data_IF_985145465671
#
_entry.id   IF_985145465671
#
_cell.length_a   1.000
_cell.length_b   1.000
_cell.length_c   1.000
_cell.angle_alpha   90.00
_cell.angle_beta   90.00
_cell.angle_gamma   90.00
#
_symmetry.space_group_name_H-M   'P 1'
#
loop_
_entity.id
_entity.type
_entity.pdbx_description
1 polymer ?
#
# COMPACT_ATOMS: atom_id res chain seq x y z
N UNK A 1 11.72 -47.39 -3.34
CA UNK A 1 11.65 -46.55 -2.27
C UNK A 1 11.83 -45.16 -1.70
N UNK A 2 11.08 -44.14 -2.11
CA UNK A 2 11.35 -42.91 -2.22
C UNK A 2 12.24 -42.30 -0.78
N UNK A 3 13.32 -41.53 -0.79
CA UNK A 3 13.14 -40.28 -0.10
C UNK A 3 12.47 -39.70 -0.04
N UNK A 4 11.84 -39.02 1.03
CA UNK A 4 11.81 -38.15 1.33
C UNK A 4 12.07 -36.61 2.07
N UNK A 5 11.85 -35.44 1.55
CA UNK A 5 11.71 -33.86 2.67
C UNK A 5 12.98 -33.44 3.23
N UNK A 6 13.50 -32.67 3.27
CA UNK A 6 13.32 -31.28 2.22
C UNK A 6 14.28 -30.28 1.92
N UNK A 7 14.07 -29.30 1.01
CA UNK A 7 14.70 -28.62 0.02
C UNK A 7 15.60 -26.92 1.38
N UNK A 8 16.43 -26.96 0.55
CA UNK A 8 17.37 -25.71 1.44
C UNK A 8 17.72 -24.81 0.58
N UNK A 9 17.37 -22.73 0.93
CA UNK A 9 17.36 -22.03 0.71
C UNK A 9 17.22 -21.87 -0.93
N UNK A 10 16.22 -21.11 -1.35
CA UNK A 10 15.97 -20.84 -2.80
C UNK A 10 16.71 -19.46 -3.15
N UNK A 11 18.02 -19.84 -3.85
CA UNK A 11 18.52 -19.10 -5.11
C UNK A 11 17.64 -19.22 -6.34
N UNK A 12 16.83 -18.18 -6.89
CA UNK A 12 16.12 -18.41 -7.75
C UNK A 12 17.19 -16.94 -8.63
N UNK A 13 17.75 -17.71 -9.76
CA UNK A 13 18.42 -17.24 -10.43
C UNK A 13 18.17 -16.25 -11.40
N UNK A 14 18.82 -15.25 -11.19
CA UNK A 14 18.80 -14.00 -12.04
C UNK A 14 19.07 -14.20 -14.01
N UNK A 15 17.69 -14.98 -14.48
CA UNK A 15 18.39 -15.12 -16.11
C UNK A 15 17.21 -15.00 -17.10
N UNK A 16 15.85 -13.96 -16.33
CA UNK A 16 14.80 -13.78 -17.50
C UNK A 16 14.94 -12.22 -17.63
N UNK A 17 15.71 -11.72 -16.99
CA UNK A 17 15.43 -9.77 -17.43
C UNK A 17 16.26 -9.70 -18.61
N UNK A 18 15.74 -10.62 -19.59
CA UNK A 18 16.27 -9.96 -21.41
C UNK A 18 15.28 -9.87 -21.94
N UNK A 19 14.13 -8.73 -22.54
CA UNK A 19 13.84 -8.44 -23.43
C UNK A 19 12.97 -7.25 -23.41
N UNK A 20 13.26 -6.16 -22.74
CA UNK A 20 12.95 -4.87 -22.96
C UNK A 20 13.43 -4.17 -24.06
N UNK A 21 13.17 -4.35 -25.58
CA UNK A 21 13.60 -3.43 -26.55
C UNK A 21 12.44 -3.09 -27.07
N UNK A 22 13.09 -1.48 -27.48
CA UNK A 22 11.76 -0.74 -28.61
C UNK A 22 11.23 0.51 -27.31
N UNK A 23 11.60 1.56 -27.09
CA UNK A 23 12.12 2.99 -28.50
C UNK A 23 10.64 3.68 -28.36
N UNK A 24 10.36 4.67 -27.93
CA UNK A 24 9.92 6.09 -28.33
C UNK A 24 8.88 6.17 -29.17
N UNK A 25 7.73 6.92 -29.53
CA UNK A 25 7.36 7.89 -29.85
C UNK A 25 6.13 8.36 -29.92
N UNK A 26 5.82 9.91 -29.95
CA UNK A 26 5.05 11.28 -29.42
C UNK A 26 3.34 10.06 -29.94
N UNK A 27 2.49 10.63 -29.40
CA UNK A 27 1.18 11.73 -29.67
C UNK A 27 -0.09 11.23 -29.04
N UNK A 28 -0.69 12.33 -29.04
CA UNK A 28 -1.61 13.04 -28.81
C UNK A 28 -2.85 12.34 -27.64
N UNK A 29 -3.12 13.77 -26.75
CA UNK A 29 -4.13 13.71 -25.69
C UNK A 29 -5.35 13.22 -26.19
N UNK A 30 -5.25 11.95 -26.50
CA UNK A 30 -7.33 11.56 -26.93
C UNK A 30 -7.34 10.16 -27.34
N UNK A 31 -6.20 9.24 -27.56
CA UNK A 31 -6.34 8.15 -27.84
C UNK A 31 -5.97 7.05 -27.05
N UNK A 32 -5.96 7.44 -25.63
CA UNK A 32 -5.62 6.64 -24.29
C UNK A 32 -6.60 5.05 -24.21
N UNK A 33 -6.04 4.49 -24.94
CA UNK A 33 -6.99 2.90 -24.89
C UNK A 33 -6.24 2.03 -24.16
N UNK A 34 -6.38 1.92 -22.61
CA UNK A 34 -5.02 0.93 -21.67
C UNK A 34 -4.94 -0.16 -22.85
N UNK A 35 -4.03 -1.33 -22.81
CA UNK A 35 -3.40 -2.32 -23.17
C UNK A 35 -4.46 -3.21 -23.32
N UNK A 36 -5.05 -3.72 -24.07
CA UNK A 36 -5.99 -4.85 -23.96
C UNK A 36 -5.05 -6.42 -23.60
N UNK A 37 -4.53 -5.93 -22.43
CA UNK A 37 -4.09 -7.87 -21.82
C UNK A 37 -2.90 -6.98 -20.94
N UNK A 38 -3.73 -6.81 -19.50
CA UNK A 38 -2.33 -6.50 -18.56
C UNK A 38 -2.23 -7.95 -17.95
N UNK A 39 -1.38 -8.85 -18.17
CA UNK A 39 -0.96 -9.73 -17.32
C UNK A 39 -0.63 -9.94 -16.09
N UNK A 40 -0.95 -8.96 -15.41
CA UNK A 40 -0.26 -9.13 -13.97
C UNK A 40 -1.65 -9.75 -12.78
N UNK A 41 -1.69 -10.48 -11.98
CA UNK A 41 -1.47 -10.87 -11.25
C UNK A 41 -2.89 -9.14 -10.81
N UNK A 42 -4.51 -9.42 -10.60
CA UNK A 42 -5.64 -8.72 -10.46
C UNK A 42 -5.17 -7.93 -8.65
N UNK A 43 -4.47 -8.52 -7.91
CA UNK A 43 -4.46 -7.59 -6.79
C UNK A 43 -3.14 -6.88 -7.27
N UNK A 44 -2.15 -7.28 -7.72
CA UNK A 44 -0.89 -6.17 -8.00
C UNK A 44 -1.44 -4.41 -8.96
N UNK A 45 -2.63 -5.06 -9.49
CA UNK A 45 -2.91 -3.68 -10.03
C UNK A 45 -3.80 -2.84 -9.45
N UNK A 46 -4.29 -2.85 -8.05
CA UNK A 46 -4.76 -2.28 -7.59
C UNK A 46 -3.90 -1.09 -6.99
N UNK A 47 -2.68 -2.15 -6.17
CA UNK A 47 -1.24 -1.62 -5.11
C UNK A 47 -1.03 -0.75 -6.15
N UNK A 48 -0.89 -1.15 -7.67
CA UNK A 48 0.03 -0.37 -8.93
C UNK A 48 -0.74 1.22 -8.95
N UNK A 49 -2.30 1.13 -9.40
CA UNK A 49 -3.24 2.51 -9.16
C UNK A 49 -3.15 3.32 -7.94
N UNK A 50 -2.37 2.39 -6.91
CA UNK A 50 -2.14 3.27 -5.88
C UNK A 50 -0.72 4.06 -5.91
N UNK A 51 0.24 3.82 -6.73
CA UNK A 51 1.36 4.64 -6.96
C UNK A 51 1.12 5.45 -7.83
N UNK A 52 0.03 5.26 -8.87
CA UNK A 52 -0.26 6.15 -9.87
C UNK A 52 -1.43 7.47 -9.67
N UNK A 53 -1.72 7.69 -8.27
CA UNK A 53 -2.61 8.19 -7.44
C UNK A 53 -3.88 8.13 -8.99
N UNK A 54 -4.40 6.95 -9.20
CA UNK A 54 -5.61 7.48 -10.55
C UNK A 54 -7.04 6.86 -9.96
N UNK A 55 -7.59 7.44 -9.47
CA UNK A 55 -8.61 7.06 -8.74
C UNK A 55 -10.01 7.18 -9.67
N UNK A 56 -9.68 7.21 -11.01
CA UNK A 56 -10.32 6.61 -12.42
C UNK A 56 -9.70 5.06 -12.09
N UNK A 57 -8.65 4.86 -12.47
CA UNK A 57 -8.34 3.43 -12.40
C UNK A 57 -8.61 2.56 -10.88
N UNK A 58 -8.37 3.10 -10.05
CA UNK A 58 -8.73 2.63 -8.87
C UNK A 58 -10.38 1.94 -8.90
N UNK A 59 -11.17 2.93 -9.04
CA UNK A 59 -12.77 3.26 -9.22
C UNK A 59 -13.22 2.08 -10.17
N UNK A 60 -12.66 1.88 -11.26
CA UNK A 60 -13.09 0.62 -12.47
C UNK A 60 -12.07 -0.77 -11.76
N UNK A 61 -11.07 -1.08 -10.76
CA UNK A 61 -10.83 -1.84 -10.77
C UNK A 61 -11.47 -2.67 -9.20
N UNK A 62 -12.08 -1.39 -8.94
CA UNK A 62 -13.16 -2.42 -7.72
C UNK A 62 -13.97 -2.42 -8.07
N UNK A 63 -14.89 -1.88 -9.05
CA UNK A 63 -16.11 -2.56 -10.21
C UNK A 63 -15.56 -3.71 -10.42
N UNK A 64 -14.51 -4.42 -10.87
CA UNK A 64 -14.35 -5.32 -11.60
C UNK A 64 -14.41 -6.39 -9.81
N UNK A 65 -14.52 -6.08 -8.59
CA UNK A 65 -14.61 -7.10 -7.69
C UNK A 65 -12.83 -7.03 -6.89
N UNK A 66 -12.19 -6.46 -7.06
CA UNK A 66 -10.85 -6.24 -6.39
C UNK A 66 -10.83 -5.84 -5.30
N UNK A 67 -10.76 -6.09 -4.28
CA UNK A 67 -11.12 -5.72 -2.57
C UNK A 67 -10.06 -5.20 -2.18
N UNK A 68 -10.46 -3.94 -1.93
CA UNK A 68 -10.22 -2.38 -1.50
C UNK A 68 -8.65 -2.59 -0.67
N UNK A 69 -8.86 -3.95 -0.08
CA UNK A 69 -7.96 -4.02 1.04
C UNK A 69 -6.88 -5.09 0.21
N UNK A 70 -6.73 -5.13 -0.26
CA UNK A 70 -5.77 -6.09 -1.19
C UNK A 70 -4.06 -5.83 -0.58
N UNK A 71 -3.43 -6.59 -0.32
CA UNK A 71 -2.49 -7.10 -0.19
C UNK A 71 -1.11 -7.20 -1.02
N UNK A 72 -0.12 -6.55 -0.85
CA UNK A 72 0.95 -6.64 -1.77
C UNK A 72 2.07 -7.82 -1.07
N UNK A 73 3.19 -8.17 -1.41
CA UNK A 73 3.73 -9.48 -0.96
C UNK A 73 4.44 -9.32 0.49
N UNK A 74 4.75 -7.79 0.83
CA UNK A 74 4.80 -7.31 2.30
C UNK A 74 4.28 -6.99 3.11
N UNK A 75 2.87 -7.33 2.49
CA UNK A 75 1.43 -7.32 3.59
C UNK A 75 0.63 -6.05 3.53
N UNK A 76 1.07 -5.21 2.97
CA UNK A 76 0.83 -3.92 3.00
C UNK A 76 -0.15 -3.36 1.92
N UNK A 77 -1.57 -2.62 2.14
CA UNK A 77 -2.58 -1.93 1.49
C UNK A 77 -2.48 -0.85 0.86
N UNK A 78 -3.49 -0.17 0.21
CA UNK A 78 -3.30 0.65 -0.59
C UNK A 78 -3.34 1.77 0.19
N UNK A 79 -3.91 2.23 1.51
CA UNK A 79 -3.76 2.81 2.99
C UNK A 79 -2.08 2.85 3.20
N UNK A 80 -1.62 2.01 3.27
CA UNK A 80 -0.08 1.81 4.29
C UNK A 80 0.48 2.82 2.82
N UNK A 81 0.66 2.90 1.85
CA UNK A 81 1.21 3.26 0.59
C UNK A 81 1.31 4.93 1.02
N UNK A 82 -0.37 5.14 0.60
CA UNK A 82 -0.56 6.29 0.68
C UNK A 82 -0.11 7.10 1.70
N UNK A 83 -0.24 6.20 3.32
CA UNK A 83 0.44 7.22 4.45
C UNK A 83 2.36 7.36 4.17
N UNK A 84 2.77 6.40 4.00
CA UNK A 84 4.48 6.42 3.62
C UNK A 84 4.19 7.53 2.50
N UNK A 85 4.05 7.75 1.03
CA UNK A 85 3.65 8.38 0.03
C UNK A 85 3.42 10.05 0.61
N UNK A 86 2.80 10.54 1.55
CA UNK A 86 2.04 11.43 2.22
C UNK A 86 0.75 11.70 0.89
N UNK A 87 0.21 11.37 0.39
CA UNK A 87 -0.76 11.26 -0.54
C UNK A 87 -2.47 11.32 0.39
N UNK A 88 -2.12 13.05 0.98
CA UNK A 88 -3.59 13.20 1.69
C UNK A 88 -4.89 13.11 0.38
N UNK A 89 -5.21 13.03 -0.47
CA UNK A 89 -6.19 13.23 -1.09
C UNK A 89 -7.06 12.32 -1.01
N UNK A 90 -5.87 10.91 -2.04
CA UNK A 90 -6.10 9.83 -2.02
C UNK A 90 -6.05 8.72 -0.88
N UNK A 91 -5.77 9.07 0.38
CA UNK A 91 -5.78 8.96 1.71
C UNK A 91 -7.63 8.92 1.82
N UNK A 92 -8.06 10.02 2.05
CA UNK A 92 -9.31 10.34 2.03
C UNK A 92 -10.46 9.93 1.33
N UNK A 93 -10.14 9.89 0.03
CA UNK A 93 -10.89 8.76 -0.98
C UNK A 93 -10.47 7.30 -0.67
N UNK A 94 -9.76 6.58 -0.20
CA UNK A 94 -9.76 4.97 0.27
C UNK A 94 -10.35 5.05 1.39
N UNK A 95 -10.36 5.98 2.15
CA UNK A 95 -11.41 6.12 3.78
C UNK A 95 -12.85 6.13 3.17
N UNK A 96 -13.54 6.87 2.68
CA UNK A 96 -14.76 6.86 1.71
C UNK A 96 -15.22 5.67 0.81
N UNK A 97 -14.13 5.07 0.27
CA UNK A 97 -14.95 3.53 -0.49
C UNK A 97 -14.39 2.49 0.93
N UNK A 98 -14.43 2.71 2.02
CA UNK A 98 -14.52 1.83 3.01
C UNK A 98 -13.31 1.13 3.28
N UNK A 99 -11.71 1.37 3.42
CA UNK A 99 -11.05 0.94 3.12
C UNK A 99 -10.48 0.38 4.44
N UNK A 100 -9.66 -0.25 5.43
CA UNK A 100 -9.65 -0.56 6.11
C UNK A 100 -8.41 -0.09 7.03
N UNK A 101 -8.51 1.15 7.86
CA UNK A 101 -7.61 1.49 8.04
C UNK A 101 -6.26 1.09 9.50
N UNK A 102 -7.15 0.08 9.95
CA UNK A 102 -6.36 -0.80 10.78
C UNK A 102 -5.92 -2.07 10.30
N UNK A 103 -5.77 -2.21 9.31
CA UNK A 103 -5.16 -3.61 8.64
C UNK A 103 -3.60 -3.95 9.02
N UNK A 104 -3.10 -4.62 9.38
CA UNK A 104 -1.65 -4.91 9.59
C UNK A 104 -1.25 -5.32 8.79
N UNK A 105 0.03 -4.76 7.95
CA UNK A 105 0.95 -5.48 7.23
C UNK A 105 2.24 -6.70 7.75
N UNK A 106 2.90 -7.21 7.49
CA UNK A 106 3.91 -8.40 7.83
C UNK A 106 4.96 -7.94 8.91
N UNK A 107 4.80 -6.66 8.94
CA UNK A 107 5.59 -6.30 10.49
C UNK A 107 4.75 -5.93 11.46
N UNK A 108 3.43 -5.87 11.40
CA UNK A 108 2.40 -5.98 12.43
C UNK A 108 2.32 -4.14 12.18
N UNK A 109 2.83 -3.42 11.03
CA UNK A 109 2.21 -2.21 11.50
C UNK A 109 1.22 -2.14 10.63
N UNK A 110 0.63 -0.61 11.07
CA UNK A 110 -0.94 0.05 10.55
C UNK A 110 -0.24 0.75 9.53
N UNK A 111 -1.78 1.76 8.98
CA UNK A 111 -1.33 2.74 8.20
C UNK A 111 -0.97 3.92 9.54
N UNK A 112 -1.47 3.67 10.61
CA UNK A 112 -1.03 4.98 11.10
C UNK A 112 0.38 4.57 12.23
N UNK A 113 1.19 3.79 12.27
CA UNK A 113 2.51 3.74 12.25
C UNK A 113 3.06 4.34 11.15
N UNK A 114 2.54 3.96 9.90
CA UNK A 114 3.60 4.40 8.64
C UNK A 114 3.37 6.30 8.86
N UNK A 115 1.88 6.81 8.61
CA UNK A 115 1.94 8.11 9.17
C UNK A 115 2.85 8.54 9.75
N UNK A 116 3.02 8.29 11.12
CA UNK A 116 3.67 8.59 11.92
C UNK A 116 4.84 8.39 12.00
N UNK A 117 5.73 7.13 11.64
CA UNK A 117 7.00 7.21 11.24
C UNK A 117 7.68 8.26 10.15
N UNK A 118 6.42 9.09 9.25
CA UNK A 118 7.14 9.32 8.62
C UNK A 118 6.78 11.15 8.88
N UNK A 119 5.98 11.10 9.54
CA UNK A 119 5.69 12.90 10.23
C UNK A 119 4.68 13.33 10.05
N UNK A 120 3.77 12.61 9.32
CA UNK A 120 2.89 13.40 8.49
C UNK A 120 1.06 13.74 9.19
N UNK A 121 1.30 14.77 10.06
CA UNK A 121 0.37 15.17 10.87
C UNK A 121 -1.06 15.13 10.78
N UNK A 122 -1.13 15.84 9.22
CA UNK A 122 -2.51 15.85 8.82
C UNK A 122 -2.92 15.03 9.04
N UNK A 123 -2.31 13.43 8.23
CA UNK A 123 -2.79 12.02 7.63
C UNK A 123 -2.85 11.38 9.20
N UNK A 124 -2.46 11.73 10.10
CA UNK A 124 -2.30 11.22 11.18
C UNK A 124 -3.54 11.56 12.20
N UNK A 125 -3.95 13.02 11.87
CA UNK A 125 -5.69 13.56 12.12
C UNK A 125 -6.28 12.65 11.97
N UNK A 126 -6.37 13.05 10.02
CA UNK A 126 -7.28 12.11 9.24
C UNK A 126 -7.76 10.80 9.56
N UNK A 127 -6.58 9.62 10.36
CA UNK A 127 -7.03 8.75 10.36
C UNK A 127 -7.40 8.41 11.85
N UNK A 128 -7.11 8.92 12.69
CA UNK A 128 -7.97 9.12 13.87
C UNK A 128 -9.24 9.40 14.27
N UNK A 129 -9.54 10.83 13.29
CA UNK A 129 -10.79 10.95 13.35
C UNK A 129 -11.70 10.52 12.49
N UNK A 130 -11.39 8.85 11.93
CA UNK A 130 -12.10 8.16 11.14
C UNK A 130 -11.93 6.46 11.80
N UNK A 131 -11.11 6.77 13.22
CA UNK A 131 -11.45 5.81 14.22
C UNK A 131 -10.07 4.69 14.39
N UNK A 132 -8.52 5.09 13.78
CA UNK A 132 -7.56 4.53 13.67
C UNK A 132 -6.98 4.30 15.10
N UNK A 133 -6.67 2.62 15.15
CA UNK A 133 -6.48 2.65 16.45
C UNK A 133 -5.10 2.21 17.03
N UNK A 134 -4.95 3.40 17.90
CA UNK A 134 -3.56 3.64 18.72
C UNK A 134 -2.85 2.89 19.39
N UNK A 135 -3.61 1.84 19.97
CA UNK A 135 -3.46 0.36 20.60
C UNK A 135 -2.89 -0.73 19.98
N UNK A 136 -2.58 -1.09 18.84
CA UNK A 136 -2.43 -1.50 17.92
C UNK A 136 -1.14 -1.76 17.99
N UNK A 137 -0.15 -3.29 18.54
CA UNK A 137 1.37 -2.85 18.44
C UNK A 137 2.09 -3.53 16.77
N UNK A 138 3.33 -3.20 16.84
CA UNK A 138 3.92 -3.62 15.77
C UNK A 138 4.49 -5.43 16.33
N UNK A 139 5.49 -5.85 15.11
CA UNK A 139 5.40 -6.73 16.06
C UNK A 139 7.06 -6.87 16.55
N UNK A 140 7.73 -5.62 16.54
CA UNK A 140 8.52 -5.23 17.71
C UNK A 140 8.12 -4.63 18.50
N UNK A 141 6.83 -4.62 19.17
CA UNK A 141 6.15 -4.17 20.35
C UNK A 141 6.38 -2.44 20.30
N UNK A 142 5.82 -2.20 19.39
CA UNK A 142 6.00 -1.06 19.05
C UNK A 142 4.52 0.01 19.02
N UNK A 143 4.09 0.65 19.40
CA UNK A 143 3.10 1.68 19.34
C UNK A 143 2.81 2.76 18.18
N UNK A 144 1.80 3.03 17.63
CA UNK A 144 2.55 4.39 16.67
C UNK A 144 3.25 5.54 17.02
N UNK A 145 2.64 5.91 18.10
CA UNK A 145 3.55 6.96 18.86
C UNK A 145 4.63 6.58 19.29
N UNK A 146 5.18 5.40 19.45
CA UNK A 146 6.84 5.08 19.57
C UNK A 146 7.73 4.89 18.52
N UNK A 147 7.03 5.06 17.32
CA UNK A 147 7.35 5.50 15.90
C UNK A 147 7.80 6.40 15.37
N UNK A 148 7.04 7.53 15.79
CA UNK A 148 6.72 9.02 15.27
C UNK A 148 7.90 9.68 15.71
N UNK A 149 8.30 10.53 14.54
CA UNK A 149 9.53 11.40 14.09
C UNK A 149 9.30 12.63 14.56
N UNK A 150 7.93 13.24 14.83
CA UNK A 150 8.03 14.56 15.22
C UNK A 150 7.42 14.97 16.72
N UNK A 151 7.57 15.43 17.04
CA UNK A 151 7.09 16.22 18.52
C UNK A 151 5.33 16.09 18.63
N UNK A 152 4.98 16.77 17.19
CA UNK A 152 3.88 17.64 16.98
C UNK A 152 2.74 15.90 16.55
N UNK A 153 3.74 15.22 16.02
CA UNK A 153 2.54 13.76 15.94
C UNK A 153 2.70 12.60 17.23
N UNK A 154 3.95 13.06 18.00
CA UNK A 154 4.07 12.28 19.55
C UNK A 154 2.86 12.72 20.64
N UNK A 155 3.04 14.09 20.34
CA UNK A 155 1.28 15.25 21.23
C UNK A 155 0.45 14.72 20.65
N UNK A 156 0.08 14.52 19.83
CA UNK A 156 -1.40 13.99 18.94
C UNK A 156 -1.51 12.64 19.42
N UNK A 157 -0.81 11.64 19.35
CA UNK A 157 -1.23 10.24 19.46
C UNK A 157 -1.23 10.23 21.36
N UNK A 158 -0.43 10.57 22.26
CA UNK A 158 -0.01 11.11 23.54
C UNK A 158 -2.03 11.64 23.81
N UNK A 159 -2.25 11.91 22.66
CA UNK A 159 -4.23 12.57 23.61
C UNK A 159 -5.06 11.55 23.27
N UNK A 160 -5.02 10.79 22.50
CA UNK A 160 -6.07 9.43 22.10
C UNK A 160 -5.99 8.22 23.64
#
# INVERSE_FOLDING_TARGET
MFPSSDVGPRELKMKQIKNWAGSETDKSSADYHPPKKIKFPLGVSLIAACYANDEEEFKQLLSMGIDIDTRNPDGMTCVHQCCINGDYEFLEFLIKEGADINVQDNEGWTPLHAAASVGREEMVRLLLDNGADVSLLSCEMELPVDVSQSDSVTDLLERE
#
